data_IF_110008833919
#
_entry.id   IF_110008833919
#
_cell.length_a   1.000
_cell.length_b   1.000
_cell.length_c   1.000
_cell.angle_alpha   90.00
_cell.angle_beta   90.00
_cell.angle_gamma   90.00
#
_symmetry.space_group_name_H-M   'P 1'
#
loop_
_entity.id
_entity.type
_entity.pdbx_description
1 polymer ?
#
# COMPACT_ATOMS: atom_id res chain seq x y z
N UNK A 1 22.95 -96.36 11.74
CA UNK A 1 21.78 -95.50 11.85
C UNK A 1 21.39 -94.46 12.41
N UNK A 2 21.00 -93.63 12.13
CA UNK A 2 20.44 -92.62 13.30
C UNK A 2 21.02 -91.34 13.73
N UNK A 3 21.18 -90.00 13.47
CA UNK A 3 20.30 -89.44 12.84
C UNK A 3 20.48 -88.24 12.74
N UNK A 4 19.71 -86.83 11.92
CA UNK A 4 19.71 -85.60 11.78
C UNK A 4 20.12 -84.81 11.75
N UNK A 5 20.39 -84.03 11.23
CA UNK A 5 20.57 -81.92 11.27
C UNK A 5 21.56 -81.49 12.03
N UNK A 6 22.47 -80.86 11.39
CA UNK A 6 22.78 -79.76 11.83
C UNK A 6 23.52 -78.87 10.57
N UNK A 7 23.24 -77.68 10.68
CA UNK A 7 23.51 -76.00 10.81
C UNK A 7 23.79 -76.09 8.74
N UNK A 8 22.98 -74.73 8.37
CA UNK A 8 23.39 -73.84 7.17
C UNK A 8 24.34 -72.99 7.99
N UNK A 9 25.67 -72.71 7.27
CA UNK A 9 26.40 -71.72 7.31
C UNK A 9 27.17 -71.04 6.06
N UNK A 10 27.32 -70.00 6.44
CA UNK A 10 27.69 -68.87 5.36
C UNK A 10 28.89 -68.80 4.81
N UNK A 11 29.17 -68.79 3.57
CA UNK A 11 30.05 -67.54 2.80
C UNK A 11 29.78 -67.03 1.17
N UNK A 12 29.92 -66.13 1.44
CA UNK A 12 30.67 -64.86 0.89
C UNK A 12 30.61 -64.75 -0.08
N UNK A 13 29.94 -63.69 -0.82
CA UNK A 13 29.62 -63.08 -1.66
C UNK A 13 29.71 -61.30 -1.75
N UNK A 14 31.02 -61.13 -1.62
CA UNK A 14 31.54 -59.42 -2.09
C UNK A 14 30.59 -58.96 -3.19
N UNK A 15 29.76 -58.43 -3.20
CA UNK A 15 29.24 -56.94 -4.15
C UNK A 15 29.47 -55.64 -3.45
N UNK A 16 30.81 -54.79 -3.64
CA UNK A 16 30.23 -53.55 -3.03
C UNK A 16 29.19 -52.87 -4.63
N UNK A 17 28.47 -52.48 -4.07
CA UNK A 17 27.13 -51.86 -4.19
C UNK A 17 27.76 -49.89 -3.85
N UNK A 18 28.23 -49.53 -4.95
CA UNK A 18 28.92 -48.13 -4.76
C UNK A 18 26.79 -47.20 -4.78
N UNK A 19 26.79 -47.39 -3.41
CA UNK A 19 25.64 -45.83 -3.51
C UNK A 19 26.17 -44.86 -3.44
N UNK A 20 25.88 -44.20 -4.94
CA UNK A 20 26.01 -42.68 -5.08
C UNK A 20 25.07 -42.27 -4.56
N UNK A 21 25.04 -41.69 -2.98
CA UNK A 21 24.82 -40.61 -2.56
C UNK A 21 24.64 -39.32 -3.63
N UNK A 22 23.53 -39.20 -4.92
CA UNK A 22 23.45 -37.88 -5.22
C UNK A 22 22.67 -37.01 -4.29
N UNK A 23 23.50 -36.53 -3.86
CA UNK A 23 22.94 -35.71 -2.76
C UNK A 23 22.73 -34.42 -4.37
N UNK A 24 21.54 -34.62 -4.53
CA UNK A 24 20.97 -33.65 -5.08
C UNK A 24 20.51 -32.66 -4.64
N UNK A 25 21.27 -31.22 -4.89
CA UNK A 25 21.53 -30.30 -4.60
C UNK A 25 20.45 -29.19 -4.50
N UNK A 26 19.70 -29.31 -3.54
CA UNK A 26 18.61 -28.51 -2.94
C UNK A 26 19.26 -27.20 -3.39
N UNK A 27 18.97 -26.57 -4.18
CA UNK A 27 19.16 -25.19 -5.22
C UNK A 27 17.79 -24.94 -3.92
N UNK A 28 18.62 -23.92 -3.03
CA UNK A 28 17.74 -22.97 -2.50
C UNK A 28 17.61 -22.14 -3.21
N UNK A 29 16.02 -22.29 -3.81
CA UNK A 29 15.39 -21.32 -4.42
C UNK A 29 15.32 -19.54 -3.77
N UNK A 30 16.50 -19.09 -4.56
CA UNK A 30 16.11 -17.57 -3.98
C UNK A 30 14.88 -17.20 -3.59
N UNK A 31 14.96 -16.94 -1.92
CA UNK A 31 13.58 -15.98 -1.33
C UNK A 31 13.29 -15.52 -2.25
N UNK A 32 11.59 -15.66 -2.25
CA UNK A 32 10.97 -13.88 -3.33
C UNK A 32 10.97 -12.94 -2.93
N UNK A 33 11.19 -11.61 -3.24
CA UNK A 33 11.46 -10.48 -2.67
C UNK A 33 10.37 -9.66 -1.66
N UNK A 34 10.42 -9.44 -0.61
CA UNK A 34 9.14 -9.34 0.21
C UNK A 34 9.78 -7.46 1.16
N UNK A 35 8.44 -7.35 1.18
CA UNK A 35 8.31 -6.20 1.57
C UNK A 35 7.77 -6.27 2.90
N UNK A 36 8.08 -5.63 4.19
CA UNK A 36 8.00 -5.81 5.41
C UNK A 36 7.20 -4.82 6.04
N UNK A 37 6.59 -4.84 6.66
CA UNK A 37 5.49 -3.96 7.54
C UNK A 37 5.65 -4.75 9.21
N UNK A 38 6.41 -2.87 9.63
CA UNK A 38 6.85 -3.19 11.35
C UNK A 38 5.85 -2.27 12.17
N UNK A 39 5.99 -2.46 13.96
CA UNK A 39 6.63 -3.65 14.66
C UNK A 39 6.04 -4.78 14.63
N UNK A 40 4.47 -4.52 14.06
CA UNK A 40 3.47 -6.32 13.78
C UNK A 40 3.41 -5.50 12.07
N UNK A 41 3.02 -7.14 12.07
CA UNK A 41 2.21 -7.40 10.60
C UNK A 41 1.28 -8.71 10.62
N UNK A 42 -0.54 -8.62 10.38
CA UNK A 42 -0.52 -7.39 10.16
C UNK A 42 -0.87 -6.27 11.43
N UNK A 43 -1.39 -5.03 11.02
CA UNK A 43 -1.09 -4.43 11.97
C UNK A 43 -1.92 -2.73 11.33
N UNK A 44 -3.12 -2.56 12.29
CA UNK A 44 -3.94 -1.20 12.09
C UNK A 44 -3.28 -0.14 12.65
N UNK A 45 -3.09 1.19 11.74
CA UNK A 45 -2.57 2.54 11.81
C UNK A 45 -3.86 3.38 12.00
N UNK A 46 -3.32 4.70 12.07
CA UNK A 46 -4.06 5.97 11.81
C UNK A 46 -3.12 6.90 11.60
N UNK A 47 -3.19 7.76 10.46
CA UNK A 47 -2.68 8.66 10.19
C UNK A 47 -3.38 10.18 10.29
N UNK A 48 -2.68 11.13 10.46
CA UNK A 48 -3.03 12.29 10.90
C UNK A 48 -1.99 13.40 9.81
N UNK A 49 -3.17 14.40 9.22
CA UNK A 49 -2.49 15.72 8.29
C UNK A 49 -2.82 17.05 8.69
N UNK A 50 -1.84 17.89 8.54
CA UNK A 50 -2.56 19.15 9.04
C UNK A 50 -3.46 19.84 7.66
N UNK A 51 -2.87 21.07 7.00
CA UNK A 51 -3.19 21.72 5.74
C UNK A 51 -3.47 20.75 4.71
N UNK A 52 -4.22 20.58 4.32
CA UNK A 52 -4.18 19.57 2.92
C UNK A 52 -4.90 20.30 1.57
N UNK A 53 -4.28 19.87 0.44
CA UNK A 53 -5.53 20.50 -0.20
C UNK A 53 -5.40 20.09 -2.04
N UNK A 54 -6.24 20.63 -2.56
CA UNK A 54 -6.71 19.74 -3.85
C UNK A 54 -6.91 21.07 -4.95
N UNK A 55 -5.63 21.10 -5.75
CA UNK A 55 -5.98 22.27 -6.89
C UNK A 55 -6.69 22.01 -8.24
N UNK A 56 -7.78 22.19 -8.48
CA UNK A 56 -8.42 22.01 -10.11
C UNK A 56 -8.44 23.47 -10.75
N UNK A 57 -7.82 23.56 -11.89
CA UNK A 57 -8.01 24.38 -12.49
C UNK A 57 -7.49 25.99 -12.04
N UNK A 58 -6.05 25.61 -11.09
CA UNK A 58 -5.81 26.90 -10.46
C UNK A 58 -6.80 26.82 -9.42
N UNK A 59 -7.67 26.95 -8.87
CA UNK A 59 -8.45 26.98 -7.70
C UNK A 59 -8.27 26.27 -6.42
N UNK A 60 -7.43 26.33 -5.58
CA UNK A 60 -7.47 25.98 -4.43
C UNK A 60 -8.61 25.68 -3.86
N UNK A 61 -8.32 24.06 -3.30
CA UNK A 61 -9.24 23.76 -2.24
C UNK A 61 -8.87 23.22 -1.04
N UNK A 62 -8.91 23.78 -0.38
CA UNK A 62 -7.85 23.36 1.56
C UNK A 62 -9.03 22.96 2.44
N UNK A 63 -8.10 22.17 3.00
CA UNK A 63 -8.58 21.90 4.12
C UNK A 63 -7.98 21.78 5.33
N UNK A 64 -8.17 22.27 6.56
CA UNK A 64 -7.57 22.48 7.67
C UNK A 64 -6.91 20.99 8.28
N UNK A 65 -7.25 19.76 8.08
CA UNK A 65 -7.23 18.26 8.37
C UNK A 65 -7.35 17.59 7.75
N UNK A 66 -6.95 16.26 7.12
CA UNK A 66 -7.72 15.07 6.76
C UNK A 66 -7.04 13.88 8.37
N UNK A 67 -8.05 12.87 8.23
CA UNK A 67 -7.54 11.83 9.03
C UNK A 67 -7.84 10.30 7.97
N UNK A 68 -6.97 9.48 8.26
CA UNK A 68 -7.35 8.46 7.84
C UNK A 68 -6.86 7.06 8.86
N UNK A 69 -7.49 6.05 8.49
CA UNK A 69 -6.81 4.92 9.41
C UNK A 69 -6.83 3.67 8.25
N UNK A 70 -6.69 2.63 8.50
CA UNK A 70 -6.35 1.28 7.55
C UNK A 70 -5.47 0.18 8.30
N UNK A 71 -5.32 -0.75 7.81
CA UNK A 71 -3.99 -1.96 7.72
C UNK A 71 -2.93 -2.15 6.75
N UNK A 72 -1.90 -2.18 7.42
CA UNK A 72 -0.64 -2.49 7.06
C UNK A 72 -0.51 -3.90 7.20
N UNK A 73 0.10 -4.54 5.92
CA UNK A 73 0.47 -6.03 5.88
C UNK A 73 1.88 -6.12 6.01
N UNK A 74 2.37 -7.27 5.80
CA UNK A 74 3.73 -7.79 4.91
C UNK A 74 3.45 -8.60 3.69
N UNK A 75 3.75 -8.56 2.22
CA UNK A 75 3.71 -9.12 1.45
C UNK A 75 5.06 -9.56 0.16
N UNK A 76 4.82 -10.42 -0.16
CA UNK A 76 5.65 -10.78 -1.35
C UNK A 76 5.84 -9.94 -2.66
N UNK A 77 6.92 -10.03 -3.69
CA UNK A 77 7.19 -9.09 -4.41
C UNK A 77 7.99 -8.04 -4.67
N UNK A 78 7.91 -7.94 -6.23
CA UNK A 78 9.01 -6.97 -6.66
C UNK A 78 8.56 -5.12 -6.36
N UNK A 79 7.08 -4.91 -7.44
CA UNK A 79 6.83 -3.93 -8.13
C UNK A 79 5.20 -4.33 -7.76
N UNK A 80 4.34 -3.19 -7.71
CA UNK A 80 2.83 -2.92 -7.15
C UNK A 80 2.52 -3.53 -5.92
N UNK A 81 2.92 -4.06 -5.00
CA UNK A 81 2.58 -5.48 -4.07
C UNK A 81 1.99 -4.01 -3.42
N UNK A 82 1.07 -4.87 -2.45
CA UNK A 82 -0.43 -4.14 -1.65
C UNK A 82 0.51 -4.06 -0.38
N UNK A 83 0.98 -3.52 0.19
CA UNK A 83 1.30 -3.28 1.51
C UNK A 83 0.31 -2.66 2.63
N UNK A 84 -0.61 -2.19 2.26
CA UNK A 84 -1.91 -2.01 3.10
C UNK A 84 -3.06 -0.84 2.75
N UNK A 85 -4.00 -1.12 3.16
CA UNK A 85 -5.64 -0.77 2.95
C UNK A 85 -5.48 0.58 3.80
N UNK A 86 -6.24 1.42 3.30
CA UNK A 86 -6.93 3.04 3.53
C UNK A 86 -8.65 2.90 3.93
N UNK A 87 -9.37 2.96 4.55
CA UNK A 87 -10.49 3.09 5.64
C UNK A 87 -10.74 3.19 6.80
N UNK A 88 -11.61 4.80 7.20
CA UNK A 88 -11.92 5.39 6.57
C UNK A 88 -11.27 6.13 6.40
N UNK A 89 -11.34 7.72 5.57
CA UNK A 89 -10.38 8.72 5.16
C UNK A 89 -11.50 9.97 5.68
N UNK A 90 -11.45 10.94 6.03
CA UNK A 90 -12.16 12.11 6.23
C UNK A 90 -11.16 13.51 6.42
N UNK A 91 -11.89 14.83 5.78
CA UNK A 91 -11.62 15.99 5.83
C UNK A 91 -12.21 16.96 6.78
N UNK A 92 -11.72 17.80 7.30
CA UNK A 92 -12.56 18.83 8.24
C UNK A 92 -11.76 20.52 7.64
N UNK A 93 -13.30 21.47 7.96
CA UNK A 93 -12.98 22.47 7.46
C UNK A 93 -12.14 22.83 5.91
N UNK A 94 -13.19 22.34 5.38
CA UNK A 94 -12.52 22.31 4.16
C UNK A 94 -13.52 23.61 2.93
N UNK A 95 -12.44 24.70 2.77
CA UNK A 95 -12.78 25.96 1.97
C UNK A 95 -12.30 25.90 0.43
N UNK A 96 -12.48 26.90 -0.37
CA UNK A 96 -12.02 27.17 -1.59
C UNK A 96 -12.48 29.08 -1.83
N UNK A 97 -12.13 29.48 -2.82
CA UNK A 97 -12.17 31.15 -3.32
C UNK A 97 -13.97 31.39 -3.44
N UNK A 98 -14.24 29.85 -3.46
CA UNK A 98 -15.91 30.17 -3.57
C UNK A 98 -17.16 29.63 -2.39
N UNK A 99 -15.96 29.86 -1.19
CA UNK A 99 -17.03 29.29 -0.41
C UNK A 99 -16.77 27.32 0.20
N UNK A 100 -17.50 27.14 1.20
CA UNK A 100 -16.95 26.11 1.96
C UNK A 100 -17.21 25.03 1.08
N UNK A 101 -16.50 23.60 0.79
CA UNK A 101 -16.26 22.58 -0.11
C UNK A 101 -16.63 21.52 1.03
N UNK A 102 -17.27 20.63 0.70
CA UNK A 102 -17.89 19.47 1.18
C UNK A 102 -17.05 18.06 0.64
N UNK A 103 -15.83 17.65 0.69
CA UNK A 103 -15.22 16.37 0.64
C UNK A 103 -16.16 15.12 1.17
N UNK A 104 -16.41 14.12 0.46
CA UNK A 104 -16.88 12.80 0.90
C UNK A 104 -15.79 11.60 0.59
N UNK A 105 -15.22 11.34 1.37
CA UNK A 105 -14.42 9.70 0.38
C UNK A 105 -15.33 8.57 0.59
N UNK A 106 -15.42 8.18 -0.51
CA UNK A 106 -15.40 6.68 -0.68
C UNK A 106 -15.00 6.02 -0.68
N UNK A 107 -14.78 5.24 0.67
CA UNK A 107 -13.88 3.95 1.07
C UNK A 107 -14.74 2.50 1.03
N UNK A 108 -15.72 2.51 0.78
CA UNK A 108 -16.84 1.58 1.05
C UNK A 108 -16.02 -0.05 0.30
N UNK A 109 -14.93 0.45 -0.23
CA UNK A 109 -13.61 0.10 -1.09
C UNK A 109 -12.55 0.37 -0.77
N UNK A 110 -11.83 0.00 0.34
CA UNK A 110 -10.73 0.46 0.89
C UNK A 110 -9.32 0.91 -0.26
N UNK A 111 -9.19 2.18 0.03
CA UNK A 111 -8.71 2.12 -1.13
C UNK A 111 -6.41 1.32 -0.58
N UNK A 112 -5.64 1.30 -1.69
CA UNK A 112 -4.81 0.39 -1.58
C UNK A 112 -3.74 1.09 -1.49
N UNK A 113 -2.72 0.75 -0.44
CA UNK A 113 -1.63 1.48 -0.43
C UNK A 113 -0.22 0.39 -1.28
N UNK A 114 0.05 0.98 -2.38
CA UNK A 114 0.82 0.14 -3.33
C UNK A 114 2.38 0.49 -3.48
N UNK A 115 3.60 -0.28 -2.87
CA UNK A 115 5.02 -0.14 -2.79
C UNK A 115 5.57 -1.02 -4.09
N UNK A 116 6.67 0.09 -4.69
CA UNK A 116 7.04 0.03 -6.19
C UNK A 116 8.37 -0.09 -5.97
N UNK A 117 9.46 0.96 -5.16
CA UNK A 117 10.94 0.99 -5.08
C UNK A 117 11.22 1.48 -3.56
N UNK A 118 11.95 0.81 -2.95
CA UNK A 118 12.57 0.95 -1.91
C UNK A 118 14.08 1.63 -1.59
N UNK A 119 14.88 2.77 -0.94
CA UNK A 119 15.81 3.17 -0.90
C UNK A 119 16.00 4.01 0.31
N UNK A 120 17.07 3.96 1.17
CA UNK A 120 17.31 4.81 2.00
C UNK A 120 16.25 4.93 3.24
N UNK A 121 15.25 3.82 3.06
CA UNK A 121 14.57 4.16 4.55
C UNK A 121 13.26 4.93 4.03
N UNK A 122 12.63 4.95 2.41
CA UNK A 122 11.94 5.44 1.97
C UNK A 122 11.05 4.92 0.69
N UNK A 123 10.07 4.64 0.93
CA UNK A 123 9.21 3.35 0.11
C UNK A 123 8.73 4.54 -1.03
N UNK A 124 8.85 4.25 -1.68
CA UNK A 124 7.97 5.13 -2.87
C UNK A 124 6.79 3.70 -3.44
N UNK A 125 5.75 4.66 -4.12
CA UNK A 125 4.34 3.36 -5.03
C UNK A 125 3.53 4.84 -4.77
N UNK A 126 2.18 4.39 -4.73
CA UNK A 126 1.09 4.83 -4.97
C UNK A 126 -0.26 4.30 -4.56
N UNK A 127 -1.12 5.19 -3.94
CA UNK A 127 -2.53 4.69 -3.53
C UNK A 127 -3.60 4.48 -4.73
N UNK A 128 -4.26 3.38 -4.91
CA UNK A 128 -5.42 3.42 -5.93
C UNK A 128 -6.56 3.11 -5.58
N UNK A 129 -7.19 3.23 -6.26
CA UNK A 129 -8.70 3.21 -6.36
C UNK A 129 -9.26 4.64 -5.58
N UNK A 130 -8.19 5.56 -5.42
CA UNK A 130 -8.84 6.81 -5.08
C UNK A 130 -10.47 7.07 -5.44
N UNK A 131 -11.78 7.04 -4.52
CA UNK A 131 -13.10 7.58 -4.87
C UNK A 131 -13.31 8.49 -4.23
N UNK A 132 -13.82 10.06 -4.55
CA UNK A 132 -14.01 10.96 -3.58
C UNK A 132 -14.67 11.83 -4.17
N UNK A 133 -15.76 12.15 -3.85
CA UNK A 133 -17.23 13.09 -4.10
C UNK A 133 -16.47 14.48 -3.39
N UNK A 134 -16.50 15.92 -4.21
CA UNK A 134 -16.24 17.14 -3.51
C UNK A 134 -17.84 17.91 -3.41
N UNK A 135 -18.23 18.94 -3.36
CA UNK A 135 -19.33 19.49 -3.12
C UNK A 135 -19.04 21.07 -3.03
N UNK A 136 -19.20 22.16 -3.94
CA UNK A 136 -18.85 23.73 -3.45
C UNK A 136 -20.23 24.17 -4.06
N UNK A 137 -20.62 25.17 -3.60
CA UNK A 137 -21.91 25.55 -3.90
C UNK A 137 -22.87 24.48 -4.58
N UNK A 138 -23.25 24.52 -5.65
CA UNK A 138 -24.41 23.69 -6.94
C UNK A 138 -23.46 22.93 -7.62
N UNK A 139 -22.29 23.36 -7.85
CA UNK A 139 -21.21 22.14 -8.28
C UNK A 139 -21.01 21.59 -7.45
N UNK A 140 -21.18 19.47 -7.68
CA UNK A 140 -20.89 18.36 -6.80
C UNK A 140 -20.23 17.48 -7.89
N UNK A 141 -18.95 17.14 -7.56
CA UNK A 141 -18.36 16.51 -8.79
C UNK A 141 -17.29 15.23 -8.40
N UNK A 142 -17.31 13.90 -8.59
CA UNK A 142 -16.51 12.88 -8.05
C UNK A 142 -15.12 13.04 -9.02
N UNK A 143 -14.16 12.60 -8.00
CA UNK A 143 -12.68 12.47 -8.57
C UNK A 143 -12.20 11.09 -7.88
N UNK A 144 -11.75 10.26 -8.89
CA UNK A 144 -11.68 9.43 -8.73
C UNK A 144 -9.83 8.95 -9.74
N UNK A 145 -8.95 7.79 -9.75
CA UNK A 145 -7.87 7.30 -9.86
C UNK A 145 -6.53 6.67 -9.18
N UNK A 146 -5.47 7.10 -9.08
CA UNK A 146 -4.34 6.51 -8.57
C UNK A 146 -3.32 7.82 -8.13
N UNK A 147 -2.57 7.74 -6.59
CA UNK A 147 -2.35 9.49 -6.55
C UNK A 147 -0.55 8.81 -6.10
N UNK A 148 0.38 8.90 -6.79
CA UNK A 148 1.69 9.33 -6.05
C UNK A 148 2.03 8.89 -5.11
N UNK A 149 2.79 8.28 -4.08
CA UNK A 149 2.73 8.17 -2.68
C UNK A 149 4.36 7.76 -2.15
N UNK A 150 4.72 8.26 -1.29
CA UNK A 150 5.94 8.38 -0.85
C UNK A 150 6.13 8.63 0.98
N UNK A 151 6.43 7.03 1.35
CA UNK A 151 6.66 6.86 2.88
C UNK A 151 8.37 7.08 3.28
N UNK A 152 8.26 7.68 4.43
CA UNK A 152 9.79 7.62 5.09
C UNK A 152 9.68 7.46 6.07
N UNK A 153 10.19 6.09 6.41
CA UNK A 153 10.51 4.97 8.17
C UNK A 153 10.93 6.13 9.16
N UNK A 154 11.89 7.05 8.79
CA UNK A 154 11.94 7.34 9.81
C UNK A 154 11.46 8.97 10.55
N UNK A 155 10.72 9.71 9.36
CA UNK A 155 9.78 10.89 10.16
C UNK A 155 8.15 10.28 10.35
N UNK A 156 7.97 8.95 9.61
CA UNK A 156 6.32 7.90 9.36
C UNK A 156 5.83 9.11 8.93
N UNK A 157 5.93 9.85 7.88
CA UNK A 157 5.42 10.59 7.29
C UNK A 157 5.04 9.87 5.86
N UNK A 158 3.93 9.96 5.33
CA UNK A 158 3.62 9.81 3.51
C UNK A 158 2.96 10.49 3.51
N UNK A 159 3.73 11.14 2.40
CA UNK A 159 3.40 12.36 1.27
C UNK A 159 2.81 11.68 0.62
N UNK A 160 1.83 12.32 0.15
CA UNK A 160 0.73 12.47 -1.06
C UNK A 160 0.73 13.64 -2.21
N UNK A 161 1.40 13.21 -3.46
CA UNK A 161 0.70 14.29 -4.68
C UNK A 161 0.63 13.38 -5.71
N UNK A 162 0.27 14.06 -6.83
CA UNK A 162 -0.28 13.27 -8.27
C UNK A 162 1.11 13.72 -8.90
N UNK A 163 1.40 12.60 -10.25
CA UNK A 163 2.51 12.33 -10.83
C UNK A 163 1.80 12.31 -12.30
N UNK A 164 3.23 12.54 -13.64
CA UNK A 164 2.44 11.87 -14.76
C UNK A 164 2.15 10.92 -14.90
N UNK A 165 2.48 9.64 -14.27
CA UNK A 165 1.62 8.39 -13.87
C UNK A 165 0.76 8.18 -13.12
N UNK A 166 0.35 8.54 -11.48
CA UNK A 166 0.11 8.64 -10.56
C UNK A 166 -0.97 10.01 -10.81
N UNK A 167 -2.73 10.01 -11.41
CA UNK A 167 -3.22 11.28 -10.99
C UNK A 167 -4.60 11.22 -10.74
N UNK A 168 -5.16 11.81 -10.14
CA UNK A 168 -6.32 12.19 -10.30
C UNK A 168 -7.04 12.22 -11.19
N UNK A 169 -8.57 12.36 -11.84
CA UNK A 169 -9.28 12.56 -12.78
C UNK A 169 -10.83 12.91 -12.26
N UNK A 170 -11.48 14.30 -12.65
CA UNK A 170 -13.24 14.56 -12.78
C UNK A 170 -13.57 13.11 -13.78
N UNK A 171 -14.13 12.45 -13.23
CA UNK A 171 -15.25 11.76 -13.73
C UNK A 171 -16.38 12.39 -13.74
N UNK A 172 -17.20 12.75 -13.26
CA UNK A 172 -18.51 12.89 -13.13
C UNK A 172 -18.68 14.61 -12.40
N UNK A 173 -19.78 15.12 -13.30
CA UNK A 173 -20.01 16.65 -12.44
C UNK A 173 -21.25 17.08 -12.90
N UNK A 174 -21.59 17.83 -11.95
CA UNK A 174 -23.60 18.80 -11.67
C UNK A 174 -23.18 19.61 -12.98
N UNK A 175 -24.45 20.00 -13.54
CA UNK A 175 -24.40 21.00 -14.40
C UNK A 175 -23.98 22.74 -13.15
N UNK A 176 -23.80 22.72 -12.29
CA UNK A 176 -23.42 23.98 -11.31
C UNK A 176 -22.05 23.63 -11.75
N UNK A 177 -21.55 23.16 -12.15
CA UNK A 177 -19.58 23.43 -12.24
C UNK A 177 -19.49 23.88 -13.35
N UNK A 178 -19.86 24.34 -13.97
CA UNK A 178 -19.51 25.48 -15.36
C UNK A 178 -18.34 26.18 -14.92
N UNK A 179 -17.41 26.33 -15.33
CA UNK A 179 -15.94 27.22 -14.97
C UNK A 179 -15.27 26.58 -13.51
N UNK A 180 -15.32 25.82 -13.20
CA UNK A 180 -14.85 25.21 -11.81
C UNK A 180 -14.22 23.53 -12.22
N UNK A 181 -15.14 22.66 -12.66
CA UNK A 181 -15.08 21.39 -13.11
C UNK A 181 -15.83 20.95 -14.26
N UNK A 182 -14.51 20.25 -15.04
CA UNK A 182 -15.10 18.91 -16.20
C UNK A 182 -14.82 18.05 -15.70
N UNK A 183 -15.33 17.12 -16.74
CA UNK A 183 -14.83 15.92 -16.49
C UNK A 183 -13.93 15.28 -17.69
N UNK A 184 -12.93 14.71 -17.00
CA UNK A 184 -11.76 14.52 -17.48
C UNK A 184 -10.06 15.49 -17.05
N UNK A 185 -10.55 16.52 -16.40
CA UNK A 185 -9.76 17.34 -15.83
C UNK A 185 -8.98 16.64 -14.73
N UNK A 186 -7.42 16.81 -14.54
CA UNK A 186 -6.74 16.07 -13.72
C UNK A 186 -6.29 17.32 -12.44
N UNK A 187 -7.43 17.20 -11.24
CA UNK A 187 -6.91 17.86 -9.81
C UNK A 187 -5.54 17.20 -9.08
N UNK A 188 -4.79 18.09 -8.68
CA UNK A 188 -3.53 17.73 -7.71
C UNK A 188 -3.67 18.23 -6.43
N UNK A 189 -3.74 16.50 -6.04
CA UNK A 189 -4.51 16.42 -4.58
C UNK A 189 -2.71 16.88 -4.09
N UNK A 190 -2.56 17.34 -2.85
CA UNK A 190 -1.22 17.48 -1.76
C UNK A 190 -1.63 17.10 -0.41
N UNK A 191 -0.96 16.53 0.08
CA UNK A 191 -0.89 15.94 1.75
C UNK A 191 0.30 15.41 1.96
N UNK A 192 0.71 16.13 3.34
CA UNK A 192 1.87 14.82 4.31
C UNK A 192 1.00 14.47 5.36
N UNK A 193 0.69 13.02 5.60
CA UNK A 193 0.11 12.33 6.46
C UNK A 193 0.93 11.91 7.48
N UNK A 194 1.22 12.07 9.25
CA UNK A 194 2.09 11.69 10.07
C UNK A 194 0.96 9.96 10.50
N UNK A 195 1.59 8.84 10.15
CA UNK A 195 1.62 7.59 10.40
C UNK A 195 1.39 7.22 11.67
N UNK A 196 1.11 6.39 12.36
CA UNK A 196 1.34 6.51 13.57
C UNK A 196 0.08 4.58 13.61
N UNK A 197 1.18 3.94 14.71
CA UNK A 197 0.45 2.49 15.02
C UNK A 197 0.82 2.57 16.07
N UNK A 198 -0.46 1.56 17.00
CA UNK A 198 -1.45 0.81 16.45
C UNK A 198 -2.31 2.21 16.53
N UNK A 199 -3.93 1.99 16.34
CA UNK A 199 -4.48 3.32 15.67
C UNK A 199 -4.40 4.52 16.97
N UNK A 200 -4.23 5.28 16.83
CA UNK A 200 -3.97 6.37 17.85
C UNK A 200 -2.92 6.25 19.05
N UNK A 201 -2.02 5.49 18.09
CA UNK A 201 -0.70 5.26 18.88
C UNK A 201 0.10 6.42 19.00
N UNK A 202 1.81 5.89 19.00
CA UNK A 202 2.89 7.12 18.90
C UNK A 202 3.77 6.66 18.04
N UNK A 203 4.02 4.95 17.48
CA UNK A 203 4.90 4.22 17.00
C UNK A 203 4.79 4.45 15.97
N UNK A 204 5.84 5.00 14.82
CA UNK A 204 5.60 5.10 13.17
C UNK A 204 6.11 3.71 12.66
N UNK A 205 5.03 3.15 12.15
CA UNK A 205 4.93 1.77 10.56
C UNK A 205 6.25 2.07 10.02
N UNK A 206 7.02 0.92 9.58
CA UNK A 206 8.21 0.80 8.60
C UNK A 206 7.36 -0.16 8.08
N UNK A 207 7.91 0.57 5.99
CA UNK A 207 7.84 -0.47 5.05
C UNK A 207 9.34 -0.67 4.61
N UNK A 208 9.56 -1.71 4.64
CA UNK A 208 11.00 -2.12 4.64
C UNK A 208 11.07 -3.36 3.44
N UNK A 209 11.57 -3.23 1.97
CA UNK A 209 12.34 -4.15 0.75
C UNK A 209 13.61 -5.15 1.05
N UNK A 210 13.37 -6.56 1.37
CA UNK A 210 14.14 -6.87 1.19
C UNK A 210 14.40 -7.76 -0.12
N UNK A 211 15.23 -8.08 -1.35
CA UNK A 211 15.07 -8.58 -2.66
C UNK A 211 15.35 -9.74 -2.05
#
# INVERSE_FOLDING_TARGET
>A
MRNSLRKIAIAAGAAAAAVTLGATTATAGVAAPTWTVGPSSPEAFSAGSGTVTLTLNGIPMTCTSSAAQGNLASASGTTNVQVGTIAPLTWSSCTSPFGPVTPTADTSTPWKLNANTYSAGVTSGYISGVKATLKVLTCTFTVTGNVAATYTNSTGVLAVSNNATYKLTVATVTAGCAGIAAVGNNPTYTANYNAVTPVGGSTKPTIVYTP
#
